data_IF_429131387280
#
_entry.id   IF_429131387280
#
_cell.length_a   1.000
_cell.length_b   1.000
_cell.length_c   1.000
_cell.angle_alpha   90.00
_cell.angle_beta   90.00
_cell.angle_gamma   90.00
#
_symmetry.space_group_name_H-M   'P 1'
#
loop_
_entity.id
_entity.type
_entity.pdbx_description
1 polymer ?
#
# COMPACT_ATOMS: atom_id res chain seq x y z
N UNK A 1 20.59 -16.93 -4.59
CA UNK A 1 20.73 -15.35 -4.20
C UNK A 1 18.77 -15.31 -3.12
N UNK A 2 19.12 -15.17 -1.69
CA UNK A 2 17.86 -14.78 -1.14
C UNK A 2 17.80 -13.66 -0.63
N UNK A 3 16.37 -12.79 -0.78
CA UNK A 3 15.70 -11.61 -0.51
C UNK A 3 15.51 -11.71 1.06
N UNK A 4 16.34 -10.78 1.83
CA UNK A 4 15.72 -10.69 3.47
C UNK A 4 14.81 -10.27 3.35
N UNK A 5 13.72 -10.17 4.72
CA UNK A 5 12.98 -9.55 5.16
C UNK A 5 13.44 -8.17 5.46
N UNK A 6 14.39 -7.60 5.28
CA UNK A 6 15.22 -6.29 6.05
C UNK A 6 15.35 -5.29 5.05
N UNK A 7 15.69 -6.32 3.10
CA UNK A 7 15.58 -5.61 2.29
C UNK A 7 14.40 -5.21 1.87
N UNK A 8 13.50 -6.39 2.05
CA UNK A 8 11.91 -6.13 2.16
C UNK A 8 10.85 -4.75 2.18
N UNK A 9 11.82 -4.56 3.64
CA UNK A 9 10.98 -3.57 4.59
C UNK A 9 12.06 -2.69 4.48
N UNK A 10 12.97 -2.45 3.99
CA UNK A 10 13.66 -0.92 3.29
C UNK A 10 12.88 -0.67 1.99
N UNK A 11 12.53 -1.26 1.16
CA UNK A 11 11.77 -1.19 0.14
C UNK A 11 9.84 0.01 0.50
N UNK A 12 9.68 -0.94 1.40
CA UNK A 12 8.49 -0.59 1.56
C UNK A 12 8.34 0.43 2.62
N UNK A 13 9.19 0.91 3.78
CA UNK A 13 9.69 1.89 4.13
C UNK A 13 9.31 3.46 3.25
N UNK A 14 10.29 2.80 2.11
CA UNK A 14 11.20 4.04 1.53
C UNK A 14 9.70 4.64 0.71
N UNK A 15 8.80 3.75 0.20
CA UNK A 15 7.47 3.98 -0.61
C UNK A 15 6.51 4.72 0.40
N UNK A 16 6.43 3.90 1.71
CA UNK A 16 5.30 4.57 2.35
C UNK A 16 5.83 6.12 3.21
N UNK A 17 6.80 6.23 3.82
CA UNK A 17 7.48 6.97 3.62
C UNK A 17 7.76 8.54 2.51
N UNK A 18 7.81 7.98 1.45
CA UNK A 18 8.18 8.90 0.73
C UNK A 18 6.46 9.27 0.08
N UNK A 19 5.55 8.53 0.12
CA UNK A 19 4.42 8.80 -0.05
C UNK A 19 3.71 9.64 1.16
N UNK A 20 4.57 9.69 2.29
CA UNK A 20 3.88 10.59 3.57
C UNK A 20 4.12 12.13 3.16
N UNK A 21 5.18 12.02 3.33
CA UNK A 21 6.34 13.24 2.94
C UNK A 21 5.56 13.93 1.89
N UNK A 22 4.81 13.19 0.64
CA UNK A 22 4.11 14.32 -0.28
C UNK A 22 2.92 14.77 0.05
N UNK A 23 1.90 14.20 1.24
CA UNK A 23 1.00 14.14 2.28
C UNK A 23 1.32 15.44 2.92
N UNK A 24 2.27 15.14 3.43
CA UNK A 24 2.59 16.52 4.30
C UNK A 24 2.98 17.81 3.46
N UNK A 25 4.00 17.79 2.78
CA UNK A 25 4.14 18.46 1.71
C UNK A 25 3.05 19.78 1.39
N UNK A 26 1.76 18.97 1.25
CA UNK A 26 0.77 19.03 0.10
C UNK A 26 -0.30 19.66 1.02
N UNK A 27 -0.03 19.41 2.32
CA UNK A 27 -1.29 19.87 3.08
C UNK A 27 -2.44 19.48 3.22
N UNK A 28 -4.02 20.39 2.38
CA UNK A 28 -5.56 20.02 2.64
C UNK A 28 -5.06 20.23 0.92
N UNK A 29 -4.55 19.91 0.09
CA UNK A 29 -4.10 20.00 -1.71
C UNK A 29 -4.13 18.27 -1.29
N UNK A 30 -3.58 17.61 -0.67
CA UNK A 30 -3.64 16.32 -0.69
C UNK A 30 -4.57 15.09 -0.51
N UNK A 31 -6.08 15.98 -0.25
CA UNK A 31 -7.15 15.59 -0.84
C UNK A 31 -8.19 15.96 -1.74
N UNK A 32 -7.25 16.32 -2.36
CA UNK A 32 -7.82 16.84 -3.87
C UNK A 32 -7.36 16.06 -5.00
N UNK A 33 -8.49 15.68 -5.69
CA UNK A 33 -7.67 14.88 -7.14
C UNK A 33 -7.45 15.71 -8.46
N UNK A 34 -6.54 15.80 -8.90
CA UNK A 34 -6.71 16.37 -10.15
C UNK A 34 -7.40 16.32 -11.43
N UNK A 35 -8.14 17.28 -12.13
CA UNK A 35 -8.72 17.38 -12.84
C UNK A 35 -8.68 16.53 -14.20
N UNK A 36 -8.50 15.31 -14.37
CA UNK A 36 -8.24 13.56 -15.07
C UNK A 36 -9.59 13.11 -14.36
N UNK A 37 -10.16 12.25 -15.74
CA UNK A 37 -11.15 10.99 -15.26
C UNK A 37 -10.48 10.10 -14.79
N UNK A 38 -11.55 9.64 -13.40
CA UNK A 38 -10.79 8.48 -12.94
C UNK A 38 -9.41 9.04 -11.71
N UNK A 39 -9.10 10.05 -11.41
CA UNK A 39 -7.69 10.47 -10.46
C UNK A 39 -8.25 10.25 -9.19
N UNK A 40 -7.22 9.86 -8.54
CA UNK A 40 -7.57 9.68 -6.48
C UNK A 40 -6.76 10.79 -6.45
N UNK A 41 -6.92 11.36 -5.47
CA UNK A 41 -6.23 12.39 -4.44
C UNK A 41 -5.34 11.63 -3.98
N UNK A 42 -4.10 11.99 -4.01
CA UNK A 42 -2.74 11.74 -2.61
C UNK A 42 -3.20 10.54 -1.62
N UNK A 43 -4.22 11.58 -0.56
CA UNK A 43 -4.83 11.16 0.22
C UNK A 43 -5.36 9.60 0.12
N UNK A 44 -6.15 9.56 -0.54
CA UNK A 44 -7.48 8.60 -0.99
C UNK A 44 -5.87 7.33 -1.43
N UNK A 45 -4.74 7.93 -2.52
CA UNK A 45 -3.97 6.68 -2.68
C UNK A 45 -3.02 6.00 -1.75
N UNK A 46 -2.69 6.75 -0.95
CA UNK A 46 -2.33 6.49 0.77
C UNK A 46 -2.90 5.81 2.12
N UNK A 47 -4.17 6.09 1.89
CA UNK A 47 -4.75 5.27 2.51
C UNK A 47 -5.24 3.45 1.86
N UNK A 48 -5.83 3.58 0.51
CA UNK A 48 -4.98 2.35 -0.49
C UNK A 48 -4.50 1.56 -0.21
N UNK A 49 -3.08 2.29 -0.10
CA UNK A 49 -1.57 1.39 0.18
C UNK A 49 -1.70 0.98 1.69
N UNK A 50 -2.00 1.42 2.22
CA UNK A 50 -2.27 1.35 3.46
C UNK A 50 -3.25 -0.05 4.12
N UNK A 51 -4.58 -0.21 3.07
CA UNK A 51 -5.31 -0.90 3.15
C UNK A 51 -4.42 -2.48 2.09
N UNK A 52 -3.95 -2.25 1.39
CA UNK A 52 -3.21 -3.22 0.54
C UNK A 52 -1.94 -3.64 1.51
N UNK A 53 -1.34 -2.93 2.02
CA UNK A 53 -0.46 -3.36 3.01
C UNK A 53 -1.61 -4.78 4.46
N UNK A 54 -2.43 -3.77 4.80
CA UNK A 54 -3.35 -5.05 5.73
C UNK A 54 -3.55 -6.23 5.01
N UNK A 55 -4.32 -5.87 4.35
CA UNK A 55 -5.06 -7.41 3.73
C UNK A 55 -3.72 -7.88 2.88
N UNK A 56 -2.78 -7.69 2.20
CA UNK A 56 -2.04 -9.11 1.85
C UNK A 56 -1.02 -9.66 2.46
N UNK A 57 -0.37 -8.32 3.52
CA UNK A 57 0.80 -9.05 4.69
C UNK A 57 0.00 -9.18 6.01
N UNK A 58 -1.30 -8.64 6.62
CA UNK A 58 -1.82 -9.03 7.61
C UNK A 58 -2.53 -9.79 7.93
N UNK A 59 -3.51 -9.90 6.47
CA UNK A 59 -4.60 -11.02 6.46
C UNK A 59 -3.64 -12.77 5.89
N UNK A 60 -3.30 -12.52 4.30
CA UNK A 60 -2.64 -13.95 4.02
C UNK A 60 -1.53 -14.47 4.52
N UNK A 61 -0.51 -13.81 4.91
CA UNK A 61 0.77 -14.33 5.33
C UNK A 61 0.20 -14.21 7.48
N UNK A 62 -0.22 -13.21 7.84
CA UNK A 62 0.09 -13.43 9.48
C UNK A 62 -1.41 -13.63 10.00
N UNK A 63 -2.66 -13.82 9.01
CA UNK A 63 -4.07 -14.59 8.96
C UNK A 63 -4.82 -13.79 10.18
N UNK A 64 -4.36 -12.47 9.93
CA UNK A 64 -5.09 -11.36 10.76
C UNK A 64 -6.41 -11.04 10.27
N UNK A 65 -7.63 -10.85 10.72
CA UNK A 65 -8.92 -10.38 10.26
C UNK A 65 -8.47 -8.63 10.06
N UNK A 66 -8.93 -8.54 8.95
CA UNK A 66 -9.44 -7.08 8.64
C UNK A 66 -10.47 -6.70 7.39
N UNK A 67 -10.97 -5.81 8.08
CA UNK A 67 -12.20 -5.16 7.61
C UNK A 67 -11.69 -4.31 6.36
N UNK A 68 -11.94 -4.65 5.11
CA UNK A 68 -11.38 -3.79 4.19
C UNK A 68 -12.86 -3.41 2.99
N UNK A 69 -12.86 -2.17 2.96
CA UNK A 69 -13.81 -1.51 1.85
C UNK A 69 -12.97 -0.64 1.30
N UNK A 70 -12.58 -1.46 -0.28
CA UNK A 70 -11.59 -1.09 -0.80
C UNK A 70 -12.15 0.31 -1.39
N UNK A 71 -13.71 0.00 -1.83
CA UNK A 71 -14.03 1.38 -2.39
C UNK A 71 -14.27 2.82 -1.53
N UNK A 72 -14.65 2.46 -0.35
CA UNK A 72 -14.44 3.67 0.75
C UNK A 72 -12.58 4.28 0.75
N UNK A 73 -11.80 3.24 0.84
CA UNK A 73 -10.50 3.68 0.31
C UNK A 73 -9.90 5.09 -0.40
N UNK A 74 -10.93 4.65 -1.88
CA UNK A 74 -10.76 5.98 -2.80
C UNK A 74 -11.64 7.10 -2.76
N UNK A 75 -12.31 6.85 -1.77
CA UNK A 75 -13.09 8.05 -1.43
C UNK A 75 -12.70 8.57 -0.25
N UNK A 76 -11.71 8.48 0.44
CA UNK A 76 -11.41 8.55 1.64
C UNK A 76 -10.57 10.24 2.12
N UNK A 77 -10.94 10.98 2.68
CA UNK A 77 -10.08 12.12 3.09
C UNK A 77 -9.63 12.34 4.58
N UNK A 78 -9.13 13.60 4.83
CA UNK A 78 -8.53 13.41 6.55
C UNK A 78 -7.24 14.72 6.52
N UNK A 79 -6.56 14.06 7.58
CA UNK A 79 -5.54 15.32 8.01
C UNK A 79 -4.32 14.24 8.08
N UNK A 80 -3.34 14.83 7.73
CA UNK A 80 -1.70 14.36 7.62
C UNK A 80 -1.27 13.60 8.80
N UNK A 81 -1.83 13.93 10.15
CA UNK A 81 -1.41 13.32 11.33
C UNK A 81 -2.11 11.81 11.33
N UNK A 82 -3.00 12.12 11.24
CA UNK A 82 -4.15 11.06 11.52
C UNK A 82 -3.45 9.64 10.77
N UNK A 83 -3.54 10.25 8.98
CA UNK A 83 -2.81 9.25 8.29
C UNK A 83 -1.34 8.60 8.77
N UNK A 84 -0.60 9.69 9.36
CA UNK A 84 1.36 9.49 9.79
C UNK A 84 0.97 7.97 11.00
N UNK A 85 -0.10 8.99 11.77
CA UNK A 85 -0.28 7.53 13.02
C UNK A 85 -0.10 6.16 12.54
N UNK A 86 -1.46 6.19 11.04
CA UNK A 86 -1.35 4.82 10.26
C UNK A 86 -0.61 4.05 9.73
N UNK A 87 0.49 5.08 9.24
CA UNK A 87 1.62 4.52 8.57
C UNK A 87 2.39 4.28 9.77
N UNK A 88 2.42 4.69 10.79
CA UNK A 88 3.58 4.15 12.02
C UNK A 88 3.66 2.89 12.16
N UNK A 89 1.77 2.74 12.13
CA UNK A 89 1.42 2.22 13.05
C UNK A 89 1.68 0.43 12.10
N UNK A 90 1.12 0.74 11.03
CA UNK A 90 1.25 -0.40 9.89
C UNK A 90 2.60 -0.67 9.66
N UNK A 91 3.69 0.12 9.65
CA UNK A 91 5.27 -0.43 9.78
C UNK A 91 5.58 -1.03 11.03
N UNK A 92 5.20 -0.92 12.23
CA UNK A 92 5.21 -1.75 13.23
C UNK A 92 4.77 -3.37 13.23
N UNK A 93 3.48 -3.05 12.66
CA UNK A 93 2.72 -4.29 12.51
C UNK A 93 3.50 -5.45 11.60
N UNK A 94 3.55 -4.98 10.21
CA UNK A 94 3.98 -5.93 9.44
C UNK A 94 5.82 -5.92 9.53
N UNK A 95 6.43 -5.33 10.87
CA UNK A 95 7.68 -6.04 11.00
C UNK A 95 7.34 -7.19 12.56
N UNK A 96 6.14 -6.88 12.63
CA UNK A 96 5.74 -8.43 13.59
C UNK A 96 5.54 -9.78 13.03
N UNK A 97 4.38 -9.16 11.99
CA UNK A 97 3.82 -10.18 10.33
C UNK A 97 5.43 -10.87 9.96
N UNK A 98 6.31 -10.36 9.58
CA UNK A 98 7.49 -11.03 8.81
C UNK A 98 8.42 -11.66 9.73
N UNK A 99 7.63 -11.29 11.24
CA UNK A 99 8.85 -12.46 11.91
C UNK A 99 9.23 -13.76 11.98
N UNK A 100 7.64 -14.22 11.61
CA UNK A 100 7.69 -15.90 11.44
C UNK A 100 7.08 -16.44 10.23
N UNK A 101 7.52 -15.64 9.33
CA UNK A 101 7.46 -15.62 7.45
C UNK A 101 8.98 -16.23 7.18
N UNK A 102 8.99 -18.08 6.64
CA UNK A 102 10.03 -18.81 6.49
C UNK A 102 10.14 -18.45 4.95
N UNK A 103 11.67 -17.73 4.31
CA UNK A 103 11.62 -17.46 3.15
C UNK A 103 11.86 -18.80 2.29
N UNK A 104 11.73 -19.78 2.75
CA UNK A 104 11.92 -21.00 2.17
C UNK A 104 10.90 -22.18 1.64
N UNK A 105 9.63 -22.00 2.31
CA UNK A 105 8.78 -22.56 1.83
C UNK A 105 8.05 -22.40 0.19
N UNK A 106 8.68 -23.36 -0.15
CA UNK A 106 8.30 -23.26 -1.66
C UNK A 106 7.15 -23.88 -1.87
N UNK A 107 6.24 -24.23 -0.98
CA UNK A 107 4.48 -24.35 -1.32
C UNK A 107 3.58 -23.10 -0.65
N UNK A 108 2.37 -23.52 -1.90
CA UNK A 108 0.92 -22.96 -1.15
C UNK A 108 0.39 -22.96 -0.21
N UNK A 109 1.15 -23.85 0.81
CA UNK A 109 0.53 -24.25 2.40
C UNK A 109 0.70 -23.23 3.55
N UNK A 110 2.13 -21.90 2.58
CA UNK A 110 2.38 -21.15 4.28
C UNK A 110 1.05 -19.92 4.28
N UNK A 111 0.08 -19.31 3.00
CA UNK A 111 -0.71 -18.70 3.25
C UNK A 111 -1.91 -19.16 4.32
N UNK A 112 -2.45 -17.83 5.56
CA UNK A 112 -3.49 -18.24 6.15
C UNK A 112 -4.90 -18.41 5.27
N UNK A 113 -4.87 -17.78 4.26
CA UNK A 113 -5.53 -17.78 3.71
C UNK A 113 -6.03 -17.07 1.86
N UNK A 114 -6.88 -17.65 0.99
CA UNK A 114 -6.22 -17.41 -0.30
C UNK A 114 -6.93 -15.91 -0.75
N UNK A 115 -6.23 -15.01 -1.22
CA UNK A 115 -6.65 -13.96 -1.98
C UNK A 115 -7.95 -13.95 -2.61
N UNK A 116 -8.74 -12.59 -2.41
CA UNK A 116 -9.92 -12.39 -2.85
C UNK A 116 -9.64 -12.14 -4.42
N UNK A 117 -10.46 -12.79 -5.30
CA UNK A 117 -10.53 -12.96 -6.49
C UNK A 117 -10.94 -11.06 -7.29
N UNK A 118 -11.33 -10.44 -6.56
CA UNK A 118 -11.75 -9.00 -6.70
C UNK A 118 -10.76 -8.45 -6.48
N UNK A 119 -9.12 -8.86 -5.64
CA UNK A 119 -8.19 -7.93 -5.20
C UNK A 119 -7.24 -8.49 -5.88
N UNK A 120 -7.40 -9.41 -6.45
CA UNK A 120 -6.36 -10.11 -7.53
C UNK A 120 -5.81 -9.35 -8.93
N UNK A 121 -4.51 -8.69 -9.02
CA UNK A 121 -4.33 -8.73 -10.47
C UNK A 121 -4.39 -9.70 -11.39
N UNK A 122 -4.27 -10.39 -11.33
CA UNK A 122 -4.17 -11.73 -12.29
C UNK A 122 -5.12 -12.98 -11.60
N UNK A 123 -6.45 -12.54 -12.24
CA UNK A 123 -7.57 -13.47 -11.58
C UNK A 123 -7.59 -14.84 -12.18
N UNK A 124 -6.77 -15.20 -13.26
CA UNK A 124 -6.49 -16.82 -13.39
C UNK A 124 -5.33 -17.28 -13.06
N UNK A 125 -4.56 -16.59 -12.16
CA UNK A 125 -3.58 -17.10 -11.02
C UNK A 125 -4.16 -17.69 -9.84
N UNK A 126 -4.23 -18.82 -10.03
CA UNK A 126 -4.64 -19.94 -8.47
C UNK A 126 -3.33 -19.67 -7.74
N UNK A 127 -2.08 -20.18 -7.68
CA UNK A 127 -1.36 -20.58 -6.94
C UNK A 127 -0.79 -18.97 -6.19
N UNK A 128 -0.72 -19.00 -5.48
CA UNK A 128 -0.12 -17.86 -4.30
C UNK A 128 0.48 -18.31 -3.42
N UNK A 129 1.89 -17.82 -3.58
CA UNK A 129 3.04 -18.18 -2.20
C UNK A 129 3.07 -16.63 -1.67
N UNK A 130 3.92 -17.15 -0.16
CA UNK A 130 4.53 -15.87 0.79
C UNK A 130 4.99 -14.96 -0.30
N UNK A 131 6.11 -15.11 -1.07
CA UNK A 131 6.77 -14.70 -1.88
C UNK A 131 5.92 -13.51 -2.66
N UNK A 132 5.11 -14.50 -3.67
CA UNK A 132 4.05 -13.52 -4.59
C UNK A 132 3.12 -12.62 -3.89
N UNK A 133 3.38 -12.80 -2.37
CA UNK A 133 2.17 -11.94 -1.77
C UNK A 133 3.12 -10.89 -1.68
N UNK A 134 4.44 -11.12 -1.15
CA UNK A 134 5.35 -9.92 -0.38
C UNK A 134 5.71 -8.74 -2.02
N UNK A 135 6.19 -9.41 -3.11
CA UNK A 135 6.13 -9.09 -3.93
C UNK A 135 5.41 -8.24 -4.97
N UNK A 136 4.14 -8.36 -5.04
CA UNK A 136 3.21 -8.11 -5.39
C UNK A 136 2.60 -7.12 -4.46
N UNK A 137 2.21 -6.84 -2.77
CA UNK A 137 2.58 -5.68 -2.30
C UNK A 137 3.09 -4.48 -2.15
N UNK A 138 4.54 -5.25 -2.71
CA UNK A 138 5.52 -4.00 -2.77
C UNK A 138 5.42 -3.51 -4.66
N UNK A 139 5.28 -4.46 -5.49
CA UNK A 139 4.23 -3.58 -6.56
C UNK A 139 3.62 -2.26 -6.18
N UNK A 140 2.74 -3.09 -6.07
CA UNK A 140 1.26 -1.91 -5.28
C UNK A 140 1.92 -0.68 -4.88
N UNK A 141 2.53 -0.60 -3.72
CA UNK A 141 3.39 0.38 -3.56
C UNK A 141 4.14 1.27 -4.21
N UNK A 142 4.98 0.38 -4.81
CA UNK A 142 6.00 1.32 -6.04
C UNK A 142 5.03 1.98 -6.94
N UNK A 143 4.32 1.34 -7.73
CA UNK A 143 3.30 1.65 -8.24
C UNK A 143 2.46 3.05 -8.23
N UNK A 144 1.84 3.22 -6.38
CA UNK A 144 1.27 4.23 -6.30
C UNK A 144 2.26 5.01 -5.80
N UNK A 145 2.99 4.93 -5.29
CA UNK A 145 3.59 5.94 -4.92
C UNK A 145 4.65 6.69 -6.32
N UNK A 146 4.57 6.13 -7.15
CA UNK A 146 5.25 6.52 -9.01
C UNK A 146 3.67 7.64 -9.35
N UNK A 147 2.23 7.34 -9.00
CA UNK A 147 1.36 7.92 -9.28
C UNK A 147 1.15 9.14 -8.34
N UNK A 148 1.44 8.95 -6.88
CA UNK A 148 1.16 9.91 -6.12
C UNK A 148 2.36 11.32 -6.23
N UNK A 149 3.35 10.97 -6.99
CA UNK A 149 4.34 11.91 -7.35
C UNK A 149 3.98 12.41 -8.59
N UNK A 150 3.32 11.97 -9.87
CA UNK A 150 2.89 12.98 -10.45
C UNK A 150 1.48 13.41 -10.21
N UNK A 151 0.49 12.81 -9.43
CA UNK A 151 -0.62 13.69 -8.85
C UNK A 151 0.00 14.70 -8.42
N UNK A 152 0.78 14.64 -7.38
CA UNK A 152 1.37 15.90 -6.49
C UNK A 152 1.36 17.36 -7.61
N UNK A 153 2.15 16.71 -8.99
CA UNK A 153 3.11 17.73 -10.08
C UNK A 153 2.25 18.32 -10.47
N UNK A 154 0.89 17.94 -10.51
CA UNK A 154 0.19 17.80 -11.78
C UNK A 154 -0.97 18.93 -11.04
N UNK A 155 -1.36 18.84 -9.92
CA UNK A 155 -2.00 19.75 -8.50
C UNK A 155 -1.70 21.03 -8.09
N UNK A 156 0.00 20.79 -7.78
CA UNK A 156 1.08 22.19 -7.67
C UNK A 156 1.28 22.84 -8.83
N UNK A 157 0.86 22.32 -10.15
CA UNK A 157 1.27 23.31 -11.44
C UNK A 157 0.20 24.00 -11.08
N UNK A 158 -1.31 23.15 -11.54
CA UNK A 158 -2.48 23.84 -11.50
C UNK A 158 -2.47 24.85 -10.63
N UNK A 159 -2.49 24.46 -9.34
CA UNK A 159 -2.27 25.92 -8.37
C UNK A 159 -1.48 27.38 -8.27
N UNK A 160 -0.43 26.89 -9.81
CA UNK A 160 0.05 28.44 -9.84
C UNK A 160 -0.48 28.78 -11.08
N UNK A 161 -1.15 28.60 -11.83
CA UNK A 161 -2.23 29.14 -13.12
C UNK A 161 -3.48 29.26 -12.97
N UNK A 162 -3.48 29.65 -11.84
CA UNK A 162 -4.63 30.66 -11.26
C UNK A 162 -4.11 31.31 -9.60
#
# INVERSE_FOLDING_TARGET
MQISPDDYLTFVDRALDGMMGIIEQMGDLANRSPDLSGANSPYAILVHCVGVCHYWIGTLIAGRHTDRDRPAEFQATGGAAALRAAVNDLKRQIRLDLRNVTPDVDEEQGLAAMPNAEYTPLPDRTHWTQGAVLMHTYEELAQHHGQMQLTRDILVQGRRQI
#
